data_IF_806386593744
#
_entry.id   IF_806386593744
#
_cell.length_a   1.000
_cell.length_b   1.000
_cell.length_c   1.000
_cell.angle_alpha   90.00
_cell.angle_beta   90.00
_cell.angle_gamma   90.00
#
_symmetry.space_group_name_H-M   'P 1'
#
loop_
_entity.id
_entity.type
_entity.pdbx_description
1 polymer ?
#
# COMPACT_ATOMS: atom_id res chain seq x y z
N UNK A 1 20.99 -3.84 -30.88
CA UNK A 1 21.53 -3.54 -31.89
C UNK A 1 21.63 -3.10 -33.45
N UNK A 2 22.06 -2.40 -33.72
CA UNK A 2 21.45 -1.44 -35.42
C UNK A 2 22.43 -2.39 -36.07
N UNK A 3 23.64 -2.21 -35.73
CA UNK A 3 24.61 -3.08 -36.99
C UNK A 3 24.43 -4.82 -37.18
N UNK A 4 23.69 -5.19 -36.52
CA UNK A 4 23.10 -7.24 -36.61
C UNK A 4 21.91 -7.23 -37.52
N UNK A 5 21.27 -5.88 -37.86
CA UNK A 5 20.40 -5.55 -38.84
C UNK A 5 20.53 -5.97 -40.22
N UNK A 6 20.25 -6.45 -41.42
CA UNK A 6 20.10 -6.74 -42.60
C UNK A 6 19.85 -5.26 -43.36
N UNK A 7 20.50 -4.99 -44.68
CA UNK A 7 21.52 -3.91 -45.19
C UNK A 7 20.34 -3.10 -45.32
N UNK A 8 19.39 -3.84 -45.74
CA UNK A 8 17.65 -3.18 -46.29
C UNK A 8 17.16 -2.97 -44.68
N UNK A 9 17.07 -3.22 -43.57
CA UNK A 9 16.36 -2.71 -42.81
C UNK A 9 17.17 -1.56 -42.10
N UNK A 10 18.36 -1.67 -42.09
CA UNK A 10 19.58 -0.55 -41.61
C UNK A 10 18.93 0.80 -42.40
N UNK A 11 18.70 0.72 -43.70
CA UNK A 11 18.40 1.69 -44.85
C UNK A 11 16.91 2.39 -44.63
N UNK A 12 16.05 1.55 -44.37
CA UNK A 12 15.10 1.48 -44.24
C UNK A 12 14.58 2.35 -43.00
N UNK A 13 15.22 2.45 -42.19
CA UNK A 13 15.17 2.90 -40.59
C UNK A 13 16.26 4.47 -40.83
N UNK A 14 17.69 4.36 -41.50
CA UNK A 14 18.30 5.55 -41.67
C UNK A 14 17.12 6.83 -42.78
N UNK A 15 16.74 5.96 -43.87
CA UNK A 15 15.72 6.71 -44.79
C UNK A 15 14.48 7.50 -44.34
N UNK A 16 13.65 6.47 -42.66
CA UNK A 16 13.12 7.10 -42.61
C UNK A 16 13.11 8.56 -41.94
N UNK A 17 12.29 9.16 -42.60
CA UNK A 17 11.78 10.73 -42.42
C UNK A 17 11.26 11.14 -40.85
N UNK A 18 11.57 11.54 -40.19
CA UNK A 18 11.19 12.00 -39.11
C UNK A 18 10.05 13.40 -38.92
N UNK A 19 8.82 13.54 -38.66
CA UNK A 19 8.30 14.72 -38.09
C UNK A 19 9.11 15.18 -36.91
N UNK A 20 9.47 16.16 -37.12
CA UNK A 20 9.85 17.33 -35.74
C UNK A 20 8.79 18.00 -35.59
N UNK A 21 8.63 18.50 -34.21
CA UNK A 21 7.96 19.82 -33.91
C UNK A 21 8.97 20.17 -33.18
N UNK A 22 9.03 21.41 -33.68
CA UNK A 22 9.64 22.69 -32.65
C UNK A 22 9.13 23.39 -31.76
N UNK A 23 8.74 23.39 -30.74
CA UNK A 23 7.74 23.63 -29.83
C UNK A 23 8.36 24.89 -28.91
N UNK A 24 7.37 26.22 -29.09
CA UNK A 24 8.35 27.47 -27.79
C UNK A 24 7.04 27.81 -27.23
N UNK A 25 7.29 28.24 -26.14
CA UNK A 25 6.29 28.90 -25.10
C UNK A 25 6.62 28.81 -23.79
N UNK A 26 5.47 29.02 -23.04
CA UNK A 26 5.44 29.10 -21.38
C UNK A 26 5.38 27.12 -21.12
N UNK A 27 6.06 27.16 -20.27
CA UNK A 27 5.84 25.86 -19.76
C UNK A 27 4.44 24.78 -19.58
N UNK A 28 3.55 25.66 -19.05
CA UNK A 28 2.04 25.04 -18.85
C UNK A 28 2.24 24.82 -20.64
N UNK A 29 2.26 25.53 -21.37
CA UNK A 29 1.96 25.49 -23.33
C UNK A 29 2.75 24.11 -23.68
N UNK A 30 3.58 23.96 -23.37
CA UNK A 30 4.36 23.00 -23.78
C UNK A 30 4.15 21.85 -22.90
N UNK A 31 3.63 21.62 -22.16
CA UNK A 31 2.82 20.78 -21.19
C UNK A 31 1.88 20.17 -21.70
N UNK A 32 0.75 21.07 -22.38
CA UNK A 32 -0.49 20.58 -22.46
C UNK A 32 -0.39 20.88 -24.15
N UNK A 33 0.61 20.81 -25.18
CA UNK A 33 1.18 20.16 -26.04
C UNK A 33 1.51 19.26 -26.08
N UNK A 34 2.61 18.77 -25.55
CA UNK A 34 3.05 17.72 -25.51
C UNK A 34 2.21 16.16 -25.19
N UNK A 35 1.18 16.72 -24.11
CA UNK A 35 0.10 15.94 -23.46
C UNK A 35 -0.44 15.27 -25.14
N UNK A 36 -1.44 16.60 -26.04
CA UNK A 36 -1.85 16.77 -27.14
C UNK A 36 -1.32 15.43 -27.92
N UNK A 37 -0.11 15.75 -28.33
CA UNK A 37 0.50 15.09 -29.64
C UNK A 37 0.14 13.74 -28.99
N UNK A 38 0.51 13.17 -27.76
CA UNK A 38 0.93 12.28 -26.99
C UNK A 38 -0.48 11.11 -26.71
N UNK A 39 -1.33 11.72 -27.63
CA UNK A 39 -2.79 11.13 -27.32
C UNK A 39 -2.97 10.40 -28.11
N UNK A 40 -2.29 9.45 -28.60
CA UNK A 40 -2.47 8.65 -30.07
C UNK A 40 -1.51 7.67 -29.33
N UNK A 41 -1.91 6.35 -29.14
CA UNK A 41 -1.13 4.93 -28.78
C UNK A 41 -1.10 4.91 -27.45
N UNK A 42 0.42 4.18 -26.72
CA UNK A 42 -0.17 4.33 -25.45
C UNK A 42 0.26 5.40 -24.75
N UNK A 43 -0.83 6.04 -23.71
CA UNK A 43 -0.36 6.90 -23.20
C UNK A 43 0.37 7.30 -22.15
N UNK A 44 1.18 8.47 -22.16
CA UNK A 44 2.18 8.77 -21.51
C UNK A 44 1.93 8.64 -19.88
N UNK A 45 2.47 8.10 -18.91
CA UNK A 45 2.10 8.16 -17.78
C UNK A 45 3.13 10.04 -17.09
N UNK A 46 2.46 9.63 -15.99
CA UNK A 46 2.99 11.68 -15.28
C UNK A 46 4.39 11.18 -15.19
N UNK A 47 5.08 10.46 -14.79
CA UNK A 47 6.48 10.43 -14.68
C UNK A 47 7.37 11.07 -16.30
N UNK A 48 6.70 10.56 -17.52
CA UNK A 48 7.06 10.74 -19.00
C UNK A 48 6.45 11.72 -19.23
N UNK A 49 5.80 12.25 -18.71
CA UNK A 49 5.17 14.08 -19.16
C UNK A 49 6.21 14.84 -18.02
N UNK A 50 6.36 14.76 -16.53
CA UNK A 50 7.15 15.19 -15.97
C UNK A 50 8.70 15.64 -16.39
N UNK A 51 9.33 14.07 -17.31
CA UNK A 51 10.51 14.43 -17.66
C UNK A 51 10.84 15.37 -18.84
N UNK A 52 10.06 15.17 -20.07
CA UNK A 52 9.64 16.31 -20.72
C UNK A 52 9.67 17.91 -20.89
N UNK A 53 8.67 18.13 -19.68
CA UNK A 53 9.10 19.81 -18.63
C UNK A 53 10.51 19.84 -18.33
N UNK A 54 10.87 19.10 -17.22
CA UNK A 54 12.09 19.13 -16.48
C UNK A 54 13.02 18.53 -16.92
N UNK A 55 13.31 18.89 -18.02
CA UNK A 55 14.55 18.10 -18.99
C UNK A 55 15.51 18.59 -18.32
N UNK A 56 17.12 18.34 -18.30
CA UNK A 56 17.80 18.42 -17.86
C UNK A 56 18.97 17.20 -17.59
N UNK A 57 20.47 17.62 -17.09
CA UNK A 57 21.80 16.45 -16.61
C UNK A 57 21.10 15.98 -15.62
N UNK A 58 20.18 15.82 -14.44
CA UNK A 58 19.41 15.31 -13.41
C UNK A 58 18.16 13.91 -13.90
N UNK A 59 17.76 14.74 -14.97
CA UNK A 59 16.33 13.71 -15.62
C UNK A 59 17.54 12.72 -16.49
N UNK A 60 17.87 12.88 -17.12
CA UNK A 60 18.78 11.98 -18.10
C UNK A 60 19.47 10.79 -16.95
N UNK A 61 20.32 11.66 -15.60
CA UNK A 61 21.14 10.56 -14.78
C UNK A 61 19.90 9.83 -14.02
N UNK A 62 19.00 10.58 -13.44
CA UNK A 62 18.16 9.86 -12.70
C UNK A 62 17.40 8.64 -14.03
N UNK A 63 17.27 8.48 -15.09
CA UNK A 63 16.71 7.62 -16.44
C UNK A 63 18.07 6.30 -16.16
N UNK A 64 19.30 7.22 -16.24
CA UNK A 64 19.80 5.92 -16.15
C UNK A 64 20.14 5.23 -15.19
N UNK A 65 20.15 5.77 -14.42
CA UNK A 65 19.68 4.74 -13.00
C UNK A 65 19.03 4.07 -12.14
N UNK A 66 17.65 4.88 -12.67
CA UNK A 66 16.63 3.77 -11.95
C UNK A 66 15.69 3.09 -13.62
N UNK A 67 16.12 3.61 -14.63
CA UNK A 67 15.07 3.22 -15.87
C UNK A 67 16.41 2.00 -16.66
N UNK A 68 17.31 1.85 -16.42
CA UNK A 68 18.33 0.88 -16.62
C UNK A 68 17.32 -0.61 -16.75
N UNK A 69 16.45 -1.44 -17.65
CA UNK A 69 16.02 -2.22 -17.37
C UNK A 69 17.47 -3.74 -17.57
N UNK A 70 18.40 -3.09 -17.79
CA UNK A 70 19.33 -4.35 -17.50
C UNK A 70 20.52 -4.58 -16.48
N UNK A 71 20.02 -3.70 -15.21
CA UNK A 71 20.66 -3.19 -14.07
C UNK A 71 19.63 -4.26 -12.64
N UNK A 72 21.27 -5.24 -12.43
CA UNK A 72 21.00 -5.99 -11.56
C UNK A 72 19.71 -5.66 -10.51
N UNK A 73 19.65 -4.58 -9.58
CA UNK A 73 18.73 -3.63 -8.85
C UNK A 73 17.61 -3.72 -9.17
N UNK A 74 17.32 -4.19 -10.51
CA UNK A 74 15.67 -3.86 -10.68
C UNK A 74 14.86 -5.15 -9.96
N UNK A 75 15.61 -6.21 -10.20
CA UNK A 75 15.32 -7.61 -9.21
C UNK A 75 14.66 -7.34 -8.42
N UNK A 76 15.98 -6.57 -7.16
CA UNK A 76 15.25 -5.91 -5.88
C UNK A 76 14.26 -5.23 -5.62
N UNK A 77 14.04 -4.33 -6.46
CA UNK A 77 13.33 -2.86 -6.60
C UNK A 77 12.41 -3.92 -6.49
N UNK A 78 11.69 -4.39 -7.73
CA UNK A 78 10.76 -4.80 -7.86
C UNK A 78 10.19 -5.85 -6.92
N UNK A 79 10.96 -6.10 -5.91
CA UNK A 79 10.03 -6.95 -4.25
C UNK A 79 9.50 -6.35 -3.81
N UNK A 80 9.69 -5.20 -3.78
CA UNK A 80 9.45 -3.47 -2.60
C UNK A 80 8.68 -2.97 -4.06
N UNK A 81 8.63 -2.70 -4.90
CA UNK A 81 8.07 -1.67 -5.82
C UNK A 81 7.12 -1.85 -7.07
N UNK A 82 6.47 -2.03 -6.76
CA UNK A 82 5.21 -2.34 -8.60
C UNK A 82 5.11 -1.23 -9.73
N UNK A 83 6.16 -1.67 -10.27
CA UNK A 83 6.69 -0.54 -11.39
C UNK A 83 7.17 -1.71 -12.55
N UNK A 84 7.72 -1.04 -13.88
CA UNK A 84 8.21 -1.14 -14.75
C UNK A 84 9.58 -0.41 -15.08
N UNK A 85 10.81 -0.53 -15.09
CA UNK A 85 11.82 0.63 -15.08
C UNK A 85 11.94 0.44 -16.83
N UNK A 86 11.36 0.49 -17.39
CA UNK A 86 11.23 0.87 -19.09
C UNK A 86 9.82 2.02 -18.71
N UNK A 87 9.12 1.73 -18.49
CA UNK A 87 7.73 3.36 -17.95
C UNK A 87 8.24 4.05 -16.76
N UNK A 88 9.50 3.96 -16.55
CA UNK A 88 10.38 5.15 -15.13
C UNK A 88 9.86 5.11 -14.11
N UNK A 89 8.83 3.69 -13.67
CA UNK A 89 8.38 3.66 -12.39
C UNK A 89 9.28 3.47 -11.13
N UNK A 90 10.53 3.52 -11.48
CA UNK A 90 11.65 2.94 -10.27
C UNK A 90 11.79 4.63 -10.08
N UNK A 91 11.89 5.28 -11.45
CA UNK A 91 12.36 6.77 -10.93
C UNK A 91 11.22 7.23 -10.25
N UNK A 92 9.94 7.36 -11.32
CA UNK A 92 8.88 8.36 -10.08
C UNK A 92 8.93 8.42 -8.59
N UNK A 93 8.61 6.61 -8.69
CA UNK A 93 9.16 6.46 -6.93
C UNK A 93 9.81 6.93 -5.90
N UNK A 94 11.20 6.95 -6.27
CA UNK A 94 12.28 7.62 -5.80
C UNK A 94 12.00 8.85 -5.50
N UNK A 95 11.63 9.92 -6.85
CA UNK A 95 11.08 11.17 -6.49
C UNK A 95 10.10 11.39 -5.88
N UNK A 96 9.50 10.54 -5.70
CA UNK A 96 7.64 11.09 -4.55
C UNK A 96 8.45 10.61 -3.16
N UNK A 97 9.40 9.87 -3.00
CA UNK A 97 9.76 9.52 -1.45
C UNK A 97 10.73 11.07 -1.38
N UNK A 98 11.70 11.14 -1.78
CA UNK A 98 12.06 12.15 -1.61
C UNK A 98 11.01 14.10 -1.59
N UNK A 99 10.75 13.74 -2.54
CA UNK A 99 9.63 15.12 -2.44
C UNK A 99 8.88 15.02 -1.52
N UNK A 100 8.22 14.06 -1.36
CA UNK A 100 6.98 13.61 0.10
C UNK A 100 7.65 14.16 1.49
N UNK A 101 9.53 13.74 1.37
CA UNK A 101 9.76 13.56 2.86
C UNK A 101 10.58 15.16 3.04
N UNK A 102 10.02 15.83 1.46
CA UNK A 102 10.83 17.57 1.64
C UNK A 102 9.47 17.96 1.80
N UNK A 103 8.34 17.55 1.78
CA UNK A 103 6.68 18.52 1.57
C UNK A 103 6.58 19.56 0.63
N UNK A 104 7.01 18.79 -0.49
CA UNK A 104 6.96 19.23 -1.82
C UNK A 104 6.52 18.00 -2.56
N UNK A 105 5.68 18.96 -3.83
CA UNK A 105 5.66 17.97 -5.32
C UNK A 105 7.04 17.48 -5.91
N UNK A 106 6.26 16.11 -6.79
CA UNK A 106 7.72 15.77 -7.77
C UNK A 106 8.11 16.85 -8.50
N UNK A 107 6.80 17.88 -9.19
CA UNK A 107 7.20 19.05 -9.78
C UNK A 107 8.21 20.28 -9.42
N UNK A 108 7.87 20.19 -8.36
CA UNK A 108 8.53 21.69 -8.02
C UNK A 108 10.27 20.83 -7.50
N UNK A 109 10.29 19.47 -7.11
CA UNK A 109 11.43 18.96 -6.98
C UNK A 109 12.11 19.20 -7.91
N UNK A 110 11.85 18.28 -9.02
CA UNK A 110 12.63 17.94 -10.26
C UNK A 110 12.61 19.72 -11.06
N UNK A 111 11.92 20.77 -11.12
CA UNK A 111 11.95 22.03 -11.05
C UNK A 111 13.32 22.51 -10.81
N UNK A 112 13.79 22.67 -9.33
CA UNK A 112 14.95 22.93 -8.85
C UNK A 112 15.50 22.18 -8.94
N UNK A 113 15.76 21.08 -8.97
CA UNK A 113 16.97 20.07 -9.54
C UNK A 113 17.44 19.81 -10.82
N UNK A 114 16.43 20.12 -11.75
CA UNK A 114 16.54 20.02 -12.84
C UNK A 114 18.17 20.06 -13.91
N UNK A 115 18.91 21.00 -13.52
CA UNK A 115 20.25 21.30 -14.05
C UNK A 115 21.25 20.96 -13.31
N UNK A 116 20.86 20.41 -11.86
CA UNK A 116 21.76 19.66 -11.02
C UNK A 116 22.52 18.18 -11.29
N UNK A 117 23.87 17.76 -11.46
CA UNK A 117 25.17 17.31 -12.54
C UNK A 117 25.07 16.08 -11.64
N UNK A 118 24.11 15.77 -10.42
CA UNK A 118 23.98 14.55 -9.92
C UNK A 118 22.68 14.30 -9.38
N UNK A 119 22.05 12.95 -9.00
CA UNK A 119 21.23 12.74 -8.31
C UNK A 119 21.36 12.21 -6.89
N UNK A 120 22.39 12.01 -6.24
CA UNK A 120 22.95 11.39 -5.29
C UNK A 120 21.87 11.53 -4.19
N UNK A 121 21.67 13.01 -3.51
CA UNK A 121 20.14 12.84 -2.91
C UNK A 121 19.41 12.13 -3.02
N UNK A 122 18.57 11.90 -4.14
CA UNK A 122 17.62 11.20 -4.46
C UNK A 122 18.04 9.53 -4.25
N UNK A 123 18.99 9.15 -4.92
CA UNK A 123 19.41 7.98 -4.95
C UNK A 123 19.69 7.23 -3.79
N UNK A 124 20.84 8.09 -2.69
CA UNK A 124 20.46 7.62 -0.99
C UNK A 124 19.96 7.90 0.17
N UNK A 125 18.08 8.81 -0.53
CA UNK A 125 17.23 8.42 0.07
C UNK A 125 16.62 6.91 -0.73
N UNK A 126 16.00 6.86 -1.23
CA UNK A 126 15.51 5.79 -1.77
C UNK A 126 16.53 4.45 -1.44
N UNK A 127 18.04 4.51 -1.52
CA UNK A 127 18.48 2.89 -1.11
C UNK A 127 18.26 3.22 0.79
N UNK A 128 17.65 4.12 0.98
CA UNK A 128 17.81 4.28 2.56
C UNK A 128 16.37 3.43 3.22
N UNK A 129 15.88 3.67 2.03
CA UNK A 129 14.40 3.31 2.50
C UNK A 129 14.30 1.93 1.89
N UNK A 130 14.84 1.72 0.78
CA UNK A 130 14.67 -0.35 0.46
C UNK A 130 15.70 -0.63 1.53
N UNK A 131 16.60 -0.47 1.76
CA UNK A 131 17.70 -1.11 3.02
C UNK A 131 16.97 -1.26 4.51
N UNK A 132 16.20 0.16 4.81
CA UNK A 132 15.56 -0.23 5.66
C UNK A 132 14.60 -0.89 5.47
N UNK A 133 13.69 -1.74 4.41
CA UNK A 133 12.83 -2.49 4.61
C UNK A 133 13.48 -3.90 4.40
N UNK A 134 14.21 -3.98 3.98
CA UNK A 134 14.89 -5.04 3.40
C UNK A 134 15.79 -5.81 4.95
N UNK A 135 16.27 -4.92 5.59
CA UNK A 135 16.89 -5.01 6.91
C UNK A 135 15.68 -5.08 8.36
N UNK A 136 14.39 -4.93 7.93
CA UNK A 136 13.62 -4.62 9.03
C UNK A 136 12.93 -6.10 8.77
N UNK A 137 12.61 -6.61 7.46
CA UNK A 137 11.86 -7.77 6.92
C UNK A 137 12.65 -8.29 6.52
N UNK A 138 12.85 -10.07 6.82
CA UNK A 138 14.69 -11.01 6.81
C UNK A 138 14.08 -11.79 5.49
N UNK A 139 12.48 -12.17 5.40
CA UNK A 139 11.69 -12.67 4.68
C UNK A 139 10.97 -11.32 3.40
N UNK A 140 10.82 -11.52 2.29
CA UNK A 140 10.44 -11.28 0.65
C UNK A 140 9.04 -11.99 0.32
N UNK A 141 7.88 -11.34 0.69
CA UNK A 141 6.70 -11.73 0.28
C UNK A 141 6.10 -11.02 -1.00
N UNK A 142 4.96 -11.88 -1.87
CA UNK A 142 4.74 -11.23 -3.18
C UNK A 142 3.83 -9.68 -2.28
N UNK A 143 3.17 -9.74 -1.47
CA UNK A 143 2.44 -8.59 -0.58
C UNK A 143 3.19 -7.64 -0.60
N UNK A 144 4.23 -7.55 0.07
CA UNK A 144 5.26 -6.29 0.22
C UNK A 144 5.41 -5.40 -1.52
N UNK A 145 4.94 -6.35 -2.39
CA UNK A 145 5.46 -5.41 -3.60
C UNK A 145 3.98 -4.04 -3.87
N UNK A 146 3.98 -3.10 -3.81
CA UNK A 146 3.27 -1.63 -4.05
C UNK A 146 2.77 -1.37 -2.75
N UNK A 147 3.31 -1.57 -1.58
CA UNK A 147 3.30 -0.71 -0.12
C UNK A 147 3.48 0.57 -0.73
N UNK A 148 3.40 1.39 0.12
CA UNK A 148 3.63 2.62 0.49
C UNK A 148 5.01 2.85 1.80
N UNK A 149 6.17 2.16 0.99
CA UNK A 149 7.55 2.33 1.52
C UNK A 149 7.84 3.60 2.36
N UNK A 150 7.84 4.64 1.44
CA UNK A 150 8.57 5.49 1.90
C UNK A 150 7.58 6.62 2.95
N UNK A 151 6.38 6.68 3.04
CA UNK A 151 5.25 6.82 4.14
C UNK A 151 5.32 5.87 5.19
N UNK A 152 5.98 4.39 4.90
CA UNK A 152 5.91 3.34 6.24
C UNK A 152 7.51 3.85 6.83
N UNK A 153 8.39 4.07 6.40
CA UNK A 153 9.69 4.55 6.41
C UNK A 153 9.31 5.36 7.25
N UNK A 154 8.97 7.15 6.87
CA UNK A 154 8.57 8.28 7.66
C UNK A 154 7.55 7.90 9.07
N UNK A 155 7.26 7.05 9.25
CA UNK A 155 6.35 6.38 10.46
C UNK A 155 7.38 5.66 11.41
N UNK A 156 7.95 4.85 10.95
CA UNK A 156 8.94 3.51 11.44
C UNK A 156 9.99 3.79 11.50
N UNK A 157 11.02 4.50 10.68
CA UNK A 157 12.41 4.44 11.11
C UNK A 157 13.09 4.39 11.79
N UNK A 158 12.43 5.32 12.66
CA UNK A 158 12.92 5.84 13.89
C UNK A 158 12.75 4.53 15.18
N UNK A 159 12.39 3.51 15.23
CA UNK A 159 12.24 2.44 15.69
C UNK A 159 13.19 1.06 15.09
N UNK A 160 13.86 0.81 16.67
CA UNK A 160 14.68 -0.86 16.02
C UNK A 160 13.34 -1.99 16.42
N UNK A 161 13.86 -2.66 15.51
CA UNK A 161 13.05 -3.74 14.84
C UNK A 161 13.94 -5.41 14.81
N UNK A 162 13.86 -5.95 16.03
CA UNK A 162 13.94 -7.63 15.45
C UNK A 162 13.56 -7.93 14.36
N UNK A 163 14.56 -8.08 13.32
CA UNK A 163 13.96 -8.92 12.02
C UNK A 163 13.67 -10.08 12.09
N UNK A 164 14.09 -11.61 12.96
CA UNK A 164 13.70 -12.91 13.12
C UNK A 164 12.33 -12.62 14.18
N UNK A 165 11.96 -11.46 15.17
CA UNK A 165 10.70 -11.53 15.92
C UNK A 165 9.84 -10.68 14.69
N UNK A 166 10.08 -9.78 14.04
CA UNK A 166 9.42 -9.35 13.28
C UNK A 166 8.54 -10.49 11.83
N UNK A 167 9.67 -11.23 11.63
CA UNK A 167 9.47 -12.33 10.18
C UNK A 167 8.61 -13.72 11.14
N UNK A 168 8.44 -13.58 12.53
CA UNK A 168 7.97 -14.68 12.83
C UNK A 168 6.66 -14.84 13.00
N UNK A 169 6.29 -12.99 13.36
CA UNK A 169 4.94 -12.67 13.13
C UNK A 169 4.06 -12.52 12.12
N UNK A 170 5.46 -12.03 10.96
CA UNK A 170 4.55 -11.99 9.49
C UNK A 170 4.26 -13.26 9.38
N UNK A 171 5.20 -14.33 9.50
CA UNK A 171 4.46 -15.88 9.12
C UNK A 171 3.46 -16.71 9.80
N UNK A 172 3.52 -15.98 11.48
CA UNK A 172 2.49 -16.36 12.18
C UNK A 172 0.63 -15.72 11.52
N UNK A 173 0.71 -14.72 11.27
CA UNK A 173 -0.31 -13.98 10.80
C UNK A 173 -0.92 -14.10 8.91
N UNK A 174 0.66 -14.85 8.31
CA UNK A 174 0.18 -15.02 6.94
C UNK A 174 -0.83 -16.84 7.23
N UNK A 175 -0.22 -17.60 8.15
CA UNK A 175 -0.60 -18.76 8.55
C UNK A 175 -2.23 -18.49 9.30
N UNK A 176 -2.46 -17.75 9.34
CA UNK A 176 -3.68 -17.05 10.39
C UNK A 176 -4.85 -16.99 9.08
N UNK A 177 -5.72 -18.02 8.98
CA UNK A 177 -6.97 -18.08 8.71
C UNK A 177 -7.63 -16.92 8.33
N UNK A 178 -8.02 -16.21 9.95
CA UNK A 178 -8.94 -14.72 9.77
C UNK A 178 -8.52 -13.78 9.46
N UNK A 179 -7.34 -13.47 8.74
CA UNK A 179 -6.63 -12.75 8.36
C UNK A 179 -6.70 -12.20 6.75
N UNK A 180 -7.70 -11.22 6.51
CA UNK A 180 -8.02 -11.33 4.96
C UNK A 180 -7.13 -10.44 4.24
N UNK A 181 -6.30 -9.50 4.85
CA UNK A 181 -5.50 -8.26 4.15
C UNK A 181 -3.86 -8.80 4.57
N UNK A 182 -3.08 -9.63 3.82
CA UNK A 182 -2.38 -9.70 3.84
C UNK A 182 -0.77 -8.99 3.52
N UNK A 183 -1.57 -7.66 2.91
CA UNK A 183 -0.79 -6.44 2.81
C UNK A 183 -0.72 -5.46 4.03
N UNK A 184 -1.78 -5.67 4.65
CA UNK A 184 -2.11 -4.57 5.72
C UNK A 184 -1.08 -5.35 7.20
N UNK A 185 -0.76 -6.55 6.65
CA UNK A 185 0.50 -7.32 7.67
C UNK A 185 1.77 -6.73 7.88
N UNK A 186 2.23 -6.12 6.67
CA UNK A 186 3.59 -5.41 7.17
C UNK A 186 3.40 -4.46 8.08
N UNK A 187 2.46 -3.52 7.59
CA UNK A 187 2.15 -2.45 8.67
C UNK A 187 1.81 -2.36 9.95
N UNK A 188 0.88 -3.06 10.04
CA UNK A 188 0.47 -3.93 11.59
C UNK A 188 1.64 -4.31 12.12
N UNK A 189 2.59 -5.16 11.11
CA UNK A 189 3.67 -5.72 12.56
C UNK A 189 4.76 -5.05 12.51
N UNK A 190 4.87 -3.61 11.61
CA UNK A 190 5.73 -2.30 12.08
C UNK A 190 5.05 -1.37 13.58
N UNK A 191 3.38 -1.82 13.37
CA UNK A 191 2.94 -0.90 14.70
C UNK A 191 3.44 -1.42 15.95
N UNK A 192 3.07 -3.08 15.88
CA UNK A 192 3.22 -3.68 16.75
C UNK A 192 4.62 -3.66 17.77
N UNK A 193 5.28 -3.53 16.73
CA UNK A 193 6.64 -3.80 17.22
C UNK A 193 7.25 -2.47 17.32
N UNK A 194 6.93 -1.28 17.03
CA UNK A 194 6.80 0.29 17.24
C UNK A 194 6.20 0.40 18.18
N UNK A 195 7.18 1.18 19.56
CA UNK A 195 7.11 0.97 20.83
C UNK A 195 5.91 2.15 20.85
N UNK A 196 5.01 2.77 19.99
CA UNK A 196 4.35 3.71 20.28
C UNK A 196 2.54 3.36 20.04
N UNK A 197 2.39 2.14 19.54
CA UNK A 197 0.91 1.36 19.42
C UNK A 197 0.45 0.17 20.29
N UNK A 198 1.55 0.31 21.70
CA UNK A 198 1.49 -1.00 22.84
C UNK A 198 1.60 -2.35 21.89
N UNK A 199 1.32 -3.12 22.76
CA UNK A 199 1.05 -4.76 22.45
C UNK A 199 0.46 -5.27 21.21
N UNK A 200 -0.26 -4.62 20.41
CA UNK A 200 -1.21 -4.87 19.03
C UNK A 200 -1.45 -4.59 18.04
N UNK A 201 -0.61 -3.42 17.34
CA UNK A 201 -0.71 -2.60 16.49
C UNK A 201 -1.68 -2.22 15.99
N UNK A 202 -1.99 -1.74 14.83
CA UNK A 202 -3.33 -1.51 14.20
C UNK A 202 -4.24 -2.14 13.82
N UNK A 203 -5.21 -3.57 14.04
CA UNK A 203 -5.33 -4.50 13.77
C UNK A 203 -6.61 -4.15 12.79
N UNK A 204 -6.99 -3.20 12.29
CA UNK A 204 -7.89 -2.72 11.43
C UNK A 204 -7.06 -2.95 9.93
N UNK A 205 -6.18 -3.00 9.84
CA UNK A 205 -4.79 -2.92 8.24
C UNK A 205 -5.40 -4.76 8.07
N UNK A 206 -5.57 -5.65 9.58
CA UNK A 206 -5.56 -6.88 8.52
C UNK A 206 -7.17 -7.34 8.30
N UNK A 207 -8.17 -6.20 7.76
CA UNK A 207 -9.37 -6.83 7.86
C UNK A 207 -9.76 -8.15 8.10
N UNK A 208 -9.72 -8.68 9.55
CA UNK A 208 -10.15 -9.77 10.26
C UNK A 208 -11.90 -9.99 10.31
N UNK A 209 -11.79 -11.11 9.61
CA UNK A 209 -13.57 -11.86 9.01
C UNK A 209 -13.34 -12.85 10.22
N UNK A 210 -14.05 -12.41 11.20
CA UNK A 210 -13.98 -13.41 12.59
C UNK A 210 -14.70 -14.76 12.10
N UNK A 211 -16.00 -14.79 12.30
CA UNK A 211 -16.91 -15.70 12.18
C UNK A 211 -17.40 -16.44 10.86
N UNK A 212 -17.05 -17.66 10.30
CA UNK A 212 -17.62 -17.97 9.45
C UNK A 212 -19.72 -18.11 9.73
N UNK A 213 -20.02 -18.55 8.35
CA UNK A 213 -22.00 -18.19 8.74
C UNK A 213 -22.28 -19.44 9.76
N UNK A 214 -21.93 -20.83 9.70
CA UNK A 214 -22.09 -22.26 10.50
C UNK A 214 -22.19 -21.52 12.13
N UNK A 215 -21.17 -20.80 12.60
CA UNK A 215 -20.67 -20.13 13.81
C UNK A 215 -21.67 -19.25 14.17
N UNK A 216 -21.82 -18.10 12.94
CA UNK A 216 -22.29 -17.25 13.28
C UNK A 216 -24.14 -17.84 13.93
N UNK A 217 -24.82 -18.14 12.59
CA UNK A 217 -25.99 -19.17 12.80
C UNK A 217 -26.30 -19.73 14.06
N UNK A 218 -25.11 -20.35 14.51
CA UNK A 218 -25.12 -21.25 15.90
C UNK A 218 -25.50 -20.39 17.18
N UNK A 219 -24.72 -19.39 16.74
CA UNK A 219 -24.40 -17.96 18.31
C UNK A 219 -26.00 -17.36 17.97
N UNK A 220 -26.02 -16.85 16.88
CA UNK A 220 -27.67 -15.95 17.27
C UNK A 220 -28.54 -16.86 17.60
N UNK A 221 -28.56 -17.87 16.89
CA UNK A 221 -30.21 -18.87 17.46
C UNK A 221 -30.01 -19.13 19.14
N UNK A 222 -28.97 -19.30 19.67
CA UNK A 222 -28.38 -19.47 21.03
C UNK A 222 -29.39 -18.47 22.27
N UNK A 223 -28.08 -16.86 21.30
CA UNK A 223 -28.48 -15.69 21.97
C UNK A 223 -30.24 -15.41 22.26
N UNK A 224 -30.19 -15.68 20.85
CA UNK A 224 -32.12 -15.63 20.44
C UNK A 224 -32.96 -16.03 21.49
N UNK A 225 -32.60 -17.58 21.51
CA UNK A 225 -33.59 -18.49 22.67
C UNK A 225 -33.34 -17.82 24.26
N UNK A 226 -31.89 -17.68 24.56
CA UNK A 226 -31.86 -16.68 25.93
C UNK A 226 -32.28 -15.66 26.31
N UNK A 227 -32.68 -14.81 24.91
CA UNK A 227 -33.08 -13.34 24.89
C UNK A 227 -34.81 -13.42 24.97
N UNK A 228 -35.40 -14.16 24.21
CA UNK A 228 -36.75 -14.63 24.02
C UNK A 228 -36.77 -15.23 25.21
N UNK A 229 -36.44 -16.00 26.33
CA UNK A 229 -36.53 -16.98 27.63
C UNK A 229 -36.77 -15.86 28.74
N UNK A 230 -35.73 -14.64 28.47
CA UNK A 230 -35.64 -13.82 29.72
C UNK A 230 -35.80 -12.54 29.29
N UNK A 231 -36.78 -12.30 28.18
CA UNK A 231 -37.74 -11.16 27.89
C UNK A 231 -36.33 -9.89 27.83
N UNK A 232 -35.24 -10.12 27.53
CA UNK A 232 -34.12 -9.20 26.91
C UNK A 232 -33.95 -8.95 25.43
N UNK A 233 -32.92 -7.48 25.08
CA UNK A 233 -32.38 -8.01 23.88
C UNK A 233 -31.48 -9.18 23.64
N UNK A 234 -31.43 -9.59 22.29
CA UNK A 234 -30.52 -10.38 21.87
C UNK A 234 -29.12 -9.88 21.51
N UNK A 235 -29.08 -8.79 21.76
CA UNK A 235 -27.29 -8.49 21.57
C UNK A 235 -27.59 -7.39 23.42
N UNK A 236 -26.46 -8.03 23.87
CA UNK A 236 -25.84 -7.91 25.27
C UNK A 236 -25.76 -6.42 25.59
N UNK A 237 -25.01 -5.65 24.76
CA UNK A 237 -25.58 -3.99 24.99
C UNK A 237 -26.66 -3.24 24.95
N UNK A 238 -27.42 -3.81 24.61
CA UNK A 238 -28.85 -3.69 24.21
C UNK A 238 -29.71 -3.81 25.33
N UNK A 239 -29.63 -5.18 25.87
CA UNK A 239 -30.10 -5.65 27.23
C UNK A 239 -29.56 -4.97 28.59
N UNK A 240 -28.85 -4.57 28.58
CA UNK A 240 -28.23 -3.74 29.90
C UNK A 240 -28.40 -2.32 29.65
N UNK A 241 -28.92 -1.58 28.32
CA UNK A 241 -29.15 -0.03 28.06
C UNK A 241 -30.42 -0.04 28.73
N UNK A 242 -30.35 1.64 28.84
CA UNK A 242 -32.23 2.24 29.32
C UNK A 242 -33.00 2.58 28.33
N UNK A 243 -32.53 2.05 26.87
CA UNK A 243 -33.63 2.97 25.82
C UNK A 243 -34.81 1.65 25.07
N UNK A 244 -35.12 1.81 23.70
CA UNK A 244 -35.97 1.26 23.86
C UNK A 244 -36.01 -0.19 23.04
N UNK A 245 -34.51 0.14 23.06
CA UNK A 245 -33.87 -1.65 22.31
C UNK A 245 -33.66 -2.61 23.49
N UNK A 246 -34.05 -2.56 24.77
CA UNK A 246 -33.95 -3.07 26.05
C UNK A 246 -34.33 -5.10 26.15
N UNK A 247 -35.63 -4.69 25.34
CA UNK A 247 -36.06 -5.90 24.55
C UNK A 247 -36.06 -5.82 23.41
N UNK A 248 -35.56 -5.78 22.27
CA UNK A 248 -36.09 -5.96 21.19
C UNK A 248 -34.98 -7.10 20.39
N UNK A 249 -35.42 -8.17 19.83
CA UNK A 249 -34.77 -8.81 19.32
C UNK A 249 -34.48 -8.55 17.80
N UNK A 250 -33.28 -8.40 17.56
CA UNK A 250 -32.74 -8.17 16.27
C UNK A 250 -32.45 -9.31 15.51
N UNK A 251 -32.67 -9.29 14.11
CA UNK A 251 -33.08 -10.58 12.99
C UNK A 251 -31.36 -10.15 12.73
N UNK A 252 -31.06 -11.92 12.21
CA UNK A 252 -29.87 -12.03 12.08
C UNK A 252 -29.44 -10.84 11.23
N UNK A 253 -29.90 -10.88 10.38
CA UNK A 253 -29.37 -9.39 9.27
C UNK A 253 -29.35 -7.96 9.63
N UNK A 254 -30.07 -8.37 10.67
CA UNK A 254 -29.64 -6.91 11.59
C UNK A 254 -28.48 -6.49 12.82
N UNK A 255 -27.58 -7.98 12.70
CA UNK A 255 -26.33 -8.11 13.89
C UNK A 255 -25.29 -8.25 12.67
N UNK A 256 -24.11 -8.11 13.73
CA UNK A 256 -23.03 -8.74 13.28
C UNK A 256 -22.59 -9.54 13.93
N UNK A 257 -21.36 -10.56 14.00
CA UNK A 257 -20.80 -11.22 15.14
C UNK A 257 -19.69 -10.44 14.97
N UNK A 258 -19.05 -10.79 16.49
CA UNK A 258 -17.81 -9.97 17.34
C UNK A 258 -17.30 -10.53 18.14
N UNK A 259 -16.09 -10.69 18.57
CA UNK A 259 -15.16 -11.15 19.46
C UNK A 259 -16.05 -10.80 21.08
N UNK A 260 -16.04 -11.71 22.13
CA UNK A 260 -16.84 -11.48 23.52
C UNK A 260 -15.18 -10.41 24.15
N UNK A 261 -14.12 -11.18 23.99
CA UNK A 261 -13.01 -10.66 24.40
C UNK A 261 -12.27 -10.54 22.89
N UNK A 262 -11.78 -9.39 22.81
CA UNK A 262 -11.08 -8.46 20.91
C UNK A 262 -10.11 -9.38 20.67
N UNK A 263 -10.32 -9.98 19.70
CA UNK A 263 -9.12 -10.50 18.97
C UNK A 263 -7.71 -10.21 19.10
N UNK A 264 -7.84 -8.86 19.19
CA UNK A 264 -6.59 -7.73 19.60
C UNK A 264 -5.87 -8.28 20.53
N UNK A 265 -7.06 -7.98 21.99
CA UNK A 265 -6.38 -8.90 23.50
C UNK A 265 -6.26 -10.36 23.66
N UNK A 266 -5.88 -11.39 22.37
CA UNK A 266 -5.95 -12.36 22.03
C UNK A 266 -6.84 -13.48 22.48
N UNK A 267 -7.93 -12.49 22.13
CA UNK A 267 -8.99 -13.15 22.27
C UNK A 267 -9.09 -14.32 20.87
N UNK A 268 -9.70 -15.44 21.22
CA UNK A 268 -9.49 -17.08 20.26
C UNK A 268 -10.97 -16.46 19.51
N UNK A 269 -10.47 -17.03 18.00
CA UNK A 269 -12.02 -16.84 16.86
C UNK A 269 -12.70 -18.58 17.27
N UNK A 270 -13.27 -18.97 18.32
CA UNK A 270 -13.84 -19.76 18.99
C UNK A 270 -15.17 -18.99 19.00
N UNK A 271 -16.19 -20.45 18.75
CA UNK A 271 -17.71 -20.19 19.10
C UNK A 271 -17.71 -19.51 20.36
N UNK A 272 -17.42 -19.93 21.31
CA UNK A 272 -17.48 -19.91 22.31
C UNK A 272 -16.85 -18.01 23.04
N UNK A 273 -15.54 -17.92 22.11
CA UNK A 273 -15.84 -16.59 22.06
C UNK A 273 -16.72 -15.21 21.41
N UNK A 274 -17.27 -16.24 20.46
CA UNK A 274 -18.45 -15.22 19.40
C UNK A 274 -19.39 -14.65 20.00
N UNK A 275 -20.20 -13.54 20.13
CA UNK A 275 -21.43 -12.78 19.96
C UNK A 275 -21.71 -12.24 18.91
N UNK A 276 -23.06 -12.07 19.07
CA UNK A 276 -24.05 -11.34 17.85
C UNK A 276 -24.36 -10.02 18.61
N UNK A 277 -23.77 -9.03 17.47
CA UNK A 277 -24.37 -7.41 18.51
C UNK A 277 -25.22 -6.80 17.29
N UNK A 278 -26.27 -5.99 17.32
CA UNK A 278 -27.22 -5.24 16.78
C UNK A 278 -25.55 -4.27 15.79
N UNK A 279 -25.79 -3.91 14.55
CA UNK A 279 -25.15 -3.40 13.88
C UNK A 279 -24.76 -1.84 14.29
N UNK A 280 -25.03 -1.44 14.85
CA UNK A 280 -24.69 -0.05 15.59
C UNK A 280 -24.41 -0.36 16.93
N UNK A 281 -23.96 -1.11 17.84
CA UNK A 281 -23.55 -1.45 19.00
C UNK A 281 -21.97 -2.23 18.40
N UNK A 282 -22.11 -2.79 17.19
CA UNK A 282 -20.81 -3.85 16.37
C UNK A 282 -20.20 -2.68 16.08
N UNK A 283 -20.80 -1.48 15.57
CA UNK A 283 -19.97 -0.14 14.88
C UNK A 283 -19.09 0.26 16.02
N UNK A 284 -19.98 0.33 16.98
CA UNK A 284 -19.78 1.70 17.86
C UNK A 284 -18.47 0.64 18.69
N UNK A 285 -18.09 -0.58 18.83
CA UNK A 285 -17.19 -0.96 19.40
C UNK A 285 -16.00 -0.75 19.00
N UNK A 286 -15.63 -0.81 17.81
CA UNK A 286 -15.11 -0.19 17.13
C UNK A 286 -13.64 -1.53 16.46
N UNK A 287 -14.30 -2.77 16.43
CA UNK A 287 -13.35 -3.18 15.99
C UNK A 287 -13.35 -3.39 14.62
N UNK A 288 -13.88 -2.61 13.63
CA UNK A 288 -13.70 -2.38 12.17
C UNK A 288 -12.42 -1.55 11.45
#
# INVERSE_FOLDING_TARGET
HFDSLPHDLRQKILETELLVYECEGAESEIKEWFKTINIVGVPLNEQELLNAIYSGPFVTLGKETFSNSGSSKIAMWSAYINGDAKRQDFWHVALEWIATAKGMTISEYMSQHRFNDSITEVQTYFDTVINWVSNTFNQVEKEMRGLEWGKLYEEYYKFSYNSDQVSAKVSELYGDPFVKSRKGIFEYVLGLYSRQKGDLGDTKLLEVRVFDDATRQAVYKKQTKIAEEKGISNCSYCAIGHNANKAKIWKLNEMDADHVSAWSKGGSTSIENCEMLCKSHNRAKGNK
#
